data_IF_057972552932
#
_entry.id   IF_057972552932
#
_cell.length_a   1.000
_cell.length_b   1.000
_cell.length_c   1.000
_cell.angle_alpha   90.00
_cell.angle_beta   90.00
_cell.angle_gamma   90.00
#
_symmetry.space_group_name_H-M   'P 1'
#
loop_
_entity.id
_entity.type
_entity.pdbx_description
1 polymer ?
#
# COMPACT_ATOMS: atom_id res chain seq x y z
N UNK A 1 8.52 -30.39 29.69
CA UNK A 1 7.84 -28.82 29.33
C UNK A 1 9.31 -28.45 28.26
N UNK A 2 10.64 -29.47 28.09
CA UNK A 2 11.59 -29.52 27.51
C UNK A 2 10.88 -28.73 25.72
N UNK A 3 10.04 -29.83 24.96
CA UNK A 3 9.65 -30.45 24.03
C UNK A 3 8.85 -29.12 23.73
N UNK A 4 7.53 -29.00 24.73
CA UNK A 4 6.85 -27.59 24.30
C UNK A 4 7.43 -26.78 24.04
N UNK A 5 7.78 -26.28 24.87
CA UNK A 5 8.94 -24.43 24.58
C UNK A 5 9.90 -24.58 23.56
N UNK A 6 10.47 -25.88 22.76
CA UNK A 6 10.69 -25.98 21.17
C UNK A 6 9.85 -25.86 20.64
N UNK A 7 8.55 -26.82 20.32
CA UNK A 7 7.48 -26.09 19.38
C UNK A 7 7.26 -24.77 19.27
N UNK A 8 6.74 -24.14 20.45
CA UNK A 8 6.36 -22.83 20.50
C UNK A 8 7.17 -21.62 19.91
N UNK A 9 8.48 -22.15 20.06
CA UNK A 9 9.57 -21.58 19.56
C UNK A 9 9.63 -21.70 17.78
N UNK A 10 9.47 -22.78 17.69
CA UNK A 10 9.39 -23.22 16.02
C UNK A 10 8.38 -22.14 15.95
N UNK A 11 7.21 -22.26 15.84
CA UNK A 11 5.65 -21.38 15.50
C UNK A 11 5.85 -20.18 15.79
N UNK A 12 6.39 -19.79 16.50
CA UNK A 12 7.09 -18.40 16.38
C UNK A 12 7.82 -17.67 15.59
N UNK A 13 8.39 -18.30 14.84
CA UNK A 13 9.63 -18.77 14.11
C UNK A 13 9.12 -18.41 12.35
N UNK A 14 8.16 -19.37 12.60
CA UNK A 14 7.58 -19.71 11.02
C UNK A 14 6.39 -18.40 11.16
N UNK A 15 5.78 -17.84 12.28
CA UNK A 15 5.09 -16.57 12.07
C UNK A 15 5.72 -15.77 11.82
N UNK A 16 6.85 -15.53 12.09
CA UNK A 16 7.61 -14.14 12.07
C UNK A 16 8.29 -14.67 10.54
N UNK A 17 8.13 -15.65 9.79
CA UNK A 17 8.95 -16.07 8.52
C UNK A 17 8.34 -15.66 7.39
N UNK A 18 6.45 -15.53 7.56
CA UNK A 18 5.53 -15.36 6.74
C UNK A 18 5.63 -14.86 6.01
N UNK A 19 5.09 -13.27 6.91
CA UNK A 19 5.24 -11.92 5.65
C UNK A 19 5.98 -12.12 4.60
N UNK A 20 7.44 -12.58 4.79
CA UNK A 20 8.37 -12.44 4.52
C UNK A 20 8.47 -13.40 3.04
N UNK A 21 7.90 -14.59 2.84
CA UNK A 21 7.60 -15.77 2.26
C UNK A 21 6.65 -15.04 0.91
N UNK A 22 5.22 -14.68 1.63
CA UNK A 22 4.54 -13.51 0.50
C UNK A 22 5.16 -12.53 0.35
N UNK A 23 6.18 -11.45 0.42
CA UNK A 23 7.17 -10.56 0.12
C UNK A 23 7.75 -11.49 -1.22
N UNK A 24 8.51 -11.85 -1.14
CA UNK A 24 9.54 -12.96 -1.69
C UNK A 24 8.03 -13.54 -3.25
N UNK A 25 7.06 -14.32 -2.56
CA UNK A 25 6.25 -14.40 -3.71
C UNK A 25 5.33 -13.16 -4.93
N UNK A 26 5.25 -12.31 -4.05
CA UNK A 26 4.89 -10.66 -4.72
C UNK A 26 6.08 -10.22 -6.21
N UNK A 27 7.28 -10.39 -5.13
CA UNK A 27 8.53 -9.92 -5.98
C UNK A 27 8.43 -11.09 -7.14
N UNK A 28 8.44 -12.50 -7.55
CA UNK A 28 8.81 -13.39 -8.36
C UNK A 28 7.35 -13.09 -9.46
N UNK A 29 6.08 -12.76 -8.58
CA UNK A 29 5.30 -12.08 -9.48
C UNK A 29 5.13 -11.19 -10.35
N UNK A 30 6.04 -10.06 -9.60
CA UNK A 30 6.11 -9.06 -10.57
C UNK A 30 7.18 -9.02 -11.41
N UNK A 31 8.09 -10.01 -11.27
CA UNK A 31 9.31 -10.32 -12.32
C UNK A 31 8.79 -11.35 -13.27
N UNK A 32 7.69 -12.17 -13.23
CA UNK A 32 7.26 -13.18 -14.07
C UNK A 32 6.23 -12.46 -14.96
N UNK A 33 5.80 -10.84 -14.87
CA UNK A 33 4.42 -10.53 -15.49
C UNK A 33 3.26 -10.91 -14.97
N UNK A 34 3.39 -11.91 -13.86
CA UNK A 34 2.04 -12.81 -13.50
C UNK A 34 0.91 -12.67 -12.48
N UNK A 35 0.07 -11.81 -13.10
CA UNK A 35 -1.12 -10.63 -12.86
C UNK A 35 -2.08 -11.69 -12.20
N UNK A 36 -2.43 -12.96 -12.57
CA UNK A 36 -3.12 -13.93 -11.64
C UNK A 36 -2.65 -14.30 -10.33
N UNK A 37 -1.01 -14.00 -10.08
CA UNK A 37 -0.76 -14.30 -8.71
C UNK A 37 -0.37 -12.95 -8.00
N UNK A 38 -0.78 -11.83 -8.48
CA UNK A 38 -0.88 -10.55 -8.30
C UNK A 38 -2.08 -10.50 -7.39
N UNK A 39 -3.39 -10.86 -8.28
CA UNK A 39 -4.76 -10.74 -7.82
C UNK A 39 -5.19 -11.85 -6.66
N UNK A 40 -4.04 -12.54 -6.17
CA UNK A 40 -4.44 -13.31 -5.15
C UNK A 40 -3.60 -12.66 -3.91
N UNK A 41 -2.65 -11.96 -4.24
CA UNK A 41 -1.42 -11.41 -3.29
C UNK A 41 -2.06 -9.98 -2.85
N UNK A 42 -2.99 -9.28 -3.91
CA UNK A 42 -3.06 -8.05 -3.44
C UNK A 42 -4.82 -7.91 -3.61
N UNK A 43 -4.99 -7.35 -2.39
CA UNK A 43 -6.39 -6.55 -2.19
C UNK A 43 -6.55 -5.56 -3.12
N UNK A 44 -7.16 -5.72 -4.05
CA UNK A 44 -7.43 -4.40 -5.00
C UNK A 44 -8.05 -3.32 -4.35
N UNK A 45 -9.25 -4.68 -4.21
CA UNK A 45 -10.78 -3.23 -3.13
C UNK A 45 -10.29 -2.66 -2.26
N UNK A 46 -9.66 -3.01 -1.64
CA UNK A 46 -8.63 -2.17 -0.34
C UNK A 46 -7.56 -1.19 -0.79
N UNK A 47 -6.74 -1.54 -1.82
CA UNK A 47 -5.63 -0.33 -2.07
C UNK A 47 -6.26 0.60 -2.81
N UNK A 48 -7.72 -0.24 -3.78
CA UNK A 48 -8.23 1.13 -4.64
C UNK A 48 -9.07 1.91 -3.33
N UNK A 49 -9.34 1.48 -2.43
CA UNK A 49 -10.19 2.76 -1.41
C UNK A 49 -9.04 3.34 -0.61
N UNK A 50 -8.13 2.65 -0.39
CA UNK A 50 -6.94 3.43 0.40
C UNK A 50 -6.21 4.85 -0.48
N UNK A 51 -6.03 4.24 -1.68
CA UNK A 51 -6.14 5.70 -3.05
C UNK A 51 -6.67 6.62 -3.17
N UNK A 52 -8.12 6.25 -3.06
CA UNK A 52 -9.20 7.21 -3.23
C UNK A 52 -9.06 8.16 -2.18
N UNK A 53 -9.15 7.26 -1.40
CA UNK A 53 -9.43 8.22 0.63
C UNK A 53 -7.86 8.96 0.64
N UNK A 54 -6.85 8.62 0.05
CA UNK A 54 -5.94 9.16 0.01
C UNK A 54 -5.50 10.41 -1.21
N UNK A 55 -6.16 10.05 -2.13
CA UNK A 55 -6.36 11.63 -3.26
C UNK A 55 -7.65 12.43 -2.70
N UNK A 56 -8.72 12.08 -2.25
CA UNK A 56 -9.64 12.83 -1.70
C UNK A 56 -9.25 13.88 0.44
N UNK A 57 -8.43 12.91 0.78
CA UNK A 57 -7.53 13.74 1.64
C UNK A 57 -6.32 14.93 1.10
N UNK A 58 -5.67 14.51 0.32
CA UNK A 58 -4.21 15.46 -0.16
C UNK A 58 -5.58 16.64 -0.98
N UNK A 59 -6.44 16.86 -2.04
CA UNK A 59 -7.09 17.79 -2.58
C UNK A 59 -7.87 18.57 -1.62
N UNK A 60 -8.59 18.01 -0.34
CA UNK A 60 -9.10 18.67 0.73
C UNK A 60 -8.05 19.59 1.08
N UNK A 61 -6.68 18.99 1.70
CA UNK A 61 -5.44 20.05 2.12
C UNK A 61 -4.99 21.35 1.27
N UNK A 62 -4.72 20.40 0.26
CA UNK A 62 -4.48 21.76 -0.90
C UNK A 62 -5.38 22.88 -0.55
N UNK A 63 -6.69 22.48 -0.22
CA UNK A 63 -7.49 23.74 -0.46
C UNK A 63 -7.45 24.33 0.70
N UNK A 64 -7.76 23.76 1.81
CA UNK A 64 -7.48 24.40 3.19
C UNK A 64 -6.22 25.52 3.19
N UNK A 65 -5.04 24.64 2.44
CA UNK A 65 -3.65 25.82 2.69
C UNK A 65 -3.79 26.30 2.05
N UNK A 66 -4.16 26.86 0.72
CA UNK A 66 -4.29 27.44 -0.21
C UNK A 66 -5.16 28.44 0.21
N UNK A 67 -6.04 28.06 0.64
CA UNK A 67 -7.78 29.25 1.04
C UNK A 67 -6.82 30.18 1.97
N UNK A 68 -6.26 30.28 2.33
CA UNK A 68 -5.77 31.35 3.85
C UNK A 68 -5.79 33.09 2.94
N UNK A 69 -5.73 33.04 1.74
CA UNK A 69 -5.41 34.06 0.80
C UNK A 69 -7.00 34.34 0.04
N UNK A 70 -8.21 34.09 0.16
CA UNK A 70 -8.86 34.36 -0.57
C UNK A 70 -10.07 34.30 0.36
N UNK A 71 -11.56 35.09 0.06
CA UNK A 71 -12.68 35.73 1.08
C UNK A 71 -13.18 34.24 1.08
N UNK A 72 -13.81 34.53 2.20
CA UNK A 72 -14.56 32.84 2.56
C UNK A 72 -15.73 32.51 1.74
N UNK A 73 -16.56 33.34 0.85
CA UNK A 73 -17.33 33.06 -0.38
C UNK A 73 -16.61 32.68 -1.13
N UNK A 74 -15.56 32.68 -1.77
CA UNK A 74 -14.44 32.15 -3.21
C UNK A 74 -13.90 30.43 -2.55
N UNK A 75 -13.74 30.38 -1.10
CA UNK A 75 -13.66 29.25 -0.31
C UNK A 75 -14.45 28.03 -0.83
N UNK A 76 -15.50 28.61 0.04
CA UNK A 76 -16.93 28.03 0.25
C UNK A 76 -16.90 27.21 -1.21
N UNK A 77 -17.31 27.87 -2.61
CA UNK A 77 -17.39 27.77 -3.97
C UNK A 77 -16.00 26.67 -4.43
N UNK A 78 -15.18 27.17 -3.91
CA UNK A 78 -13.79 26.51 -4.54
C UNK A 78 -13.88 24.76 -3.78
N UNK A 79 -13.98 24.73 -2.53
CA UNK A 79 -14.56 23.55 -1.80
C UNK A 79 -15.33 23.07 -2.54
N UNK A 80 -16.75 23.37 -2.46
CA UNK A 80 -17.78 22.51 -3.15
C UNK A 80 -16.95 22.10 -4.33
N UNK A 81 -16.00 22.31 -5.27
CA UNK A 81 -16.10 22.23 -6.27
C UNK A 81 -14.83 21.36 -6.59
N UNK A 82 -14.01 21.51 -5.50
CA UNK A 82 -12.86 20.68 -5.80
C UNK A 82 -13.39 19.10 -4.94
N UNK A 83 -14.59 19.32 -3.65
CA UNK A 83 -14.85 18.00 -3.64
C UNK A 83 -15.68 17.48 -4.15
N UNK A 84 -15.97 17.98 -5.36
CA UNK A 84 -17.01 17.27 -6.46
C UNK A 84 -15.81 16.10 -7.85
N UNK A 85 -15.23 17.53 -7.94
CA UNK A 85 -14.06 16.55 -9.09
C UNK A 85 -13.13 15.47 -8.39
N UNK A 86 -12.77 15.96 -7.03
CA UNK A 86 -12.30 15.06 -6.18
C UNK A 86 -12.99 13.74 -6.20
N UNK A 87 -14.36 13.71 -5.86
CA UNK A 87 -14.89 12.41 -5.72
C UNK A 87 -14.98 11.74 -7.17
N UNK A 88 -14.85 12.64 -8.35
CA UNK A 88 -15.00 12.34 -9.70
C UNK A 88 -13.61 11.72 -10.01
N UNK A 89 -12.70 12.48 -10.14
CA UNK A 89 -11.44 11.89 -9.87
C UNK A 89 -11.05 10.59 -9.31
N UNK A 90 -11.40 10.31 -8.16
CA UNK A 90 -11.27 9.46 -6.84
C UNK A 90 -11.96 8.24 -7.80
N UNK A 91 -13.40 8.08 -8.65
CA UNK A 91 -14.18 7.09 -8.86
C UNK A 91 -13.51 6.80 -9.58
N UNK A 92 -12.57 7.74 -10.90
CA UNK A 92 -11.82 7.13 -12.02
C UNK A 92 -10.71 6.34 -12.10
N UNK A 93 -10.05 6.54 -10.63
CA UNK A 93 -9.34 5.90 -10.49
C UNK A 93 -8.97 4.58 -10.19
N UNK A 94 -9.34 3.60 -10.85
CA UNK A 94 -9.14 1.70 -10.33
C UNK A 94 -7.38 1.55 -11.02
N UNK A 95 -7.14 1.04 -9.83
CA UNK A 95 -5.84 -0.07 -10.39
C UNK A 95 -5.97 -1.29 -10.11
N UNK A 96 -6.31 -1.51 -11.44
CA UNK A 96 -6.45 -3.49 -11.34
C UNK A 96 -4.71 -4.02 -11.72
N UNK A 97 -4.47 -5.80 -11.53
CA UNK A 97 -3.22 -6.08 -11.36
C UNK A 97 -2.00 -5.96 -12.64
N UNK A 98 -2.89 -5.76 -13.75
CA UNK A 98 -1.81 -5.28 -15.05
C UNK A 98 -0.63 -3.45 -14.50
N UNK A 99 -2.30 -2.64 -14.05
CA UNK A 99 -2.16 -1.63 -13.56
C UNK A 99 -0.91 -1.56 -12.69
N UNK A 100 -1.08 -2.19 -11.63
CA UNK A 100 -0.18 -2.54 -10.56
C UNK A 100 1.12 -3.12 -10.89
N UNK A 101 1.11 -3.89 -11.70
CA UNK A 101 2.60 -4.65 -12.30
C UNK A 101 2.96 -3.56 -12.77
N UNK A 102 2.86 -2.57 -13.78
CA UNK A 102 3.33 -1.81 -14.54
C UNK A 102 3.91 -0.79 -13.57
N UNK A 103 3.28 -0.31 -12.56
CA UNK A 103 3.69 0.64 -12.00
C UNK A 103 4.72 -0.07 -11.13
N UNK A 104 4.69 -1.40 -10.54
CA UNK A 104 5.52 -1.89 -9.83
C UNK A 104 7.31 -2.25 -10.27
N UNK A 105 7.04 -2.46 -11.64
CA UNK A 105 7.95 -2.54 -12.97
C UNK A 105 8.99 -1.37 -12.53
N UNK A 106 8.61 -0.29 -12.82
CA UNK A 106 8.69 1.08 -13.13
C UNK A 106 9.88 1.90 -11.96
N UNK A 107 9.43 1.13 -10.69
CA UNK A 107 10.72 0.98 -9.85
C UNK A 107 12.03 0.42 -10.19
N UNK A 108 13.01 1.43 -10.13
CA UNK A 108 14.01 1.10 -11.01
C UNK A 108 15.44 -0.10 -10.46
N UNK A 109 14.42 -0.99 -9.82
CA UNK A 109 15.24 -2.70 -9.55
C UNK A 109 13.99 -3.49 -9.17
N UNK A 110 14.91 -4.64 -8.27
CA UNK A 110 13.82 -6.12 -8.22
C UNK A 110 13.51 -5.29 -6.94
N UNK A 111 11.64 -5.51 -6.55
CA UNK A 111 11.52 -5.82 -5.28
C UNK A 111 11.73 -5.80 -3.80
N UNK A 112 12.45 -6.69 -4.07
CA UNK A 112 13.36 -7.04 -2.94
C UNK A 112 14.60 -6.52 -2.99
N UNK A 113 15.71 -5.93 -4.30
CA UNK A 113 16.65 -4.76 -3.65
C UNK A 113 16.46 -3.63 -3.51
N UNK A 114 15.25 -3.05 -3.94
CA UNK A 114 14.67 -1.79 -3.27
C UNK A 114 13.88 -1.57 -1.85
N UNK A 115 13.78 -3.10 -1.42
CA UNK A 115 13.53 -2.85 -0.26
C UNK A 115 14.95 -2.67 0.75
N UNK A 116 14.31 -1.47 1.55
CA UNK A 116 15.09 -0.90 2.66
C UNK A 116 14.67 -1.01 3.79
N UNK A 117 13.62 -1.58 4.11
CA UNK A 117 12.81 -1.63 5.44
C UNK A 117 11.55 -2.76 5.38
N UNK A 118 11.84 -3.59 6.42
CA UNK A 118 10.36 -4.79 6.03
C UNK A 118 10.27 -5.14 7.70
N UNK A 119 9.33 -4.77 7.92
CA UNK A 119 9.01 -5.17 9.93
C UNK A 119 7.41 -5.13 10.22
N UNK A 120 7.11 -6.17 11.17
CA UNK A 120 6.13 -5.97 11.98
C UNK A 120 5.39 -4.63 12.47
N UNK A 121 4.46 -4.00 12.05
CA UNK A 121 3.70 -2.74 12.80
C UNK A 121 2.46 -3.22 14.11
N UNK A 122 2.27 -4.54 13.78
CA UNK A 122 1.14 -5.20 14.70
C UNK A 122 1.37 -6.72 14.71
N UNK A 123 0.79 -7.57 14.97
CA UNK A 123 0.79 -9.00 14.71
C UNK A 123 0.35 -9.45 13.71
N UNK A 124 -0.66 -8.55 12.97
CA UNK A 124 -0.89 -8.62 11.55
C UNK A 124 -1.18 -8.00 10.55
N UNK A 125 -0.21 -6.66 11.04
CA UNK A 125 0.17 -5.99 9.81
C UNK A 125 1.46 -5.82 9.70
N UNK A 126 2.02 -6.07 8.51
CA UNK A 126 3.56 -5.77 8.06
C UNK A 126 3.46 -4.77 7.16
N UNK A 127 4.59 -3.86 7.10
CA UNK A 127 4.87 -2.47 6.42
C UNK A 127 6.84 -2.81 5.95
N UNK A 128 6.87 -2.81 4.62
CA UNK A 128 7.49 -2.71 3.60
C UNK A 128 8.01 -1.36 3.35
N UNK A 129 9.07 -1.22 2.91
CA UNK A 129 9.28 0.28 2.25
C UNK A 129 10.46 -0.15 1.13
N UNK A 130 10.02 0.47 0.22
CA UNK A 130 11.03 0.52 -0.93
C UNK A 130 11.60 2.29 -1.38
N UNK A 131 12.67 1.90 -2.01
CA UNK A 131 13.69 2.97 -1.79
C UNK A 131 14.14 3.87 -0.66
N UNK A 132 14.60 4.95 -0.43
CA UNK A 132 15.49 5.57 0.50
C UNK A 132 14.69 6.44 1.23
N UNK A 133 14.39 7.11 2.24
CA UNK A 133 13.81 8.04 3.09
C UNK A 133 14.15 9.20 2.43
N UNK A 134 13.20 10.20 2.34
CA UNK A 134 13.93 11.23 1.19
C UNK A 134 13.80 11.50 0.07
N UNK A 135 14.14 10.61 -0.89
CA UNK A 135 13.52 10.49 -2.29
C UNK A 135 12.23 9.83 -2.86
N UNK A 136 11.35 9.91 -2.01
CA UNK A 136 9.49 9.65 -2.10
C UNK A 136 9.61 7.94 -2.06
N UNK A 137 9.90 7.21 -1.03
CA UNK A 137 9.24 6.02 -1.02
C UNK A 137 8.48 5.61 -1.00
N UNK A 138 8.09 4.35 -1.31
CA UNK A 138 6.91 3.52 -1.38
C UNK A 138 6.70 2.95 -0.13
N UNK A 139 5.72 2.99 0.23
CA UNK A 139 5.12 2.28 1.35
C UNK A 139 4.23 1.09 1.10
N UNK A 140 4.44 0.23 1.22
CA UNK A 140 3.44 -1.57 0.89
C UNK A 140 3.34 -1.96 2.37
N UNK A 141 1.70 -1.98 2.28
CA UNK A 141 1.23 -2.73 3.88
C UNK A 141 0.21 -3.73 3.49
N UNK A 142 0.75 -4.93 4.18
CA UNK A 142 0.18 -6.19 4.38
C UNK A 142 -0.23 -6.27 5.26
N UNK A 143 -1.33 -7.09 5.46
CA UNK A 143 -2.49 -7.94 6.22
C UNK A 143 -3.19 -8.66 6.28
N UNK A 144 -2.86 -9.67 7.44
CA UNK A 144 -3.30 -11.13 7.71
C UNK A 144 -4.56 -11.41 7.50
N UNK A 145 -5.53 -11.33 6.84
CA UNK A 145 -6.66 -11.68 5.98
C UNK A 145 -6.77 -13.09 5.96
N UNK A 146 -7.60 -14.03 6.58
CA UNK A 146 -7.89 -14.84 6.39
C UNK A 146 -6.90 -16.53 6.05
N UNK A 147 -6.36 -15.77 7.07
CA UNK A 147 -4.65 -17.18 7.54
C UNK A 147 -4.11 -16.44 6.08
N UNK A 148 -4.06 -15.73 5.49
CA UNK A 148 -2.84 -15.18 4.08
C UNK A 148 -2.77 -13.77 4.20
N UNK A 149 -1.26 -13.28 4.45
CA UNK A 149 -0.93 -11.88 4.48
C UNK A 149 -1.18 -11.29 2.77
N UNK A 150 -1.73 -10.30 2.71
CA UNK A 150 -1.98 -9.73 1.44
C UNK A 150 -1.64 -8.25 1.42
N UNK A 151 -1.64 -7.41 0.53
CA UNK A 151 -1.09 -6.08 0.07
C UNK A 151 -2.65 -5.56 -0.08
N UNK A 152 -2.52 -4.65 1.09
CA UNK A 152 -4.04 -3.58 1.66
C UNK A 152 -3.84 -1.94 1.21
N UNK A 153 -2.40 -1.85 1.38
CA UNK A 153 -2.78 -0.59 0.75
C UNK A 153 -0.83 0.01 0.41
N UNK A 154 -1.07 1.12 -0.63
CA UNK A 154 0.26 1.41 -1.19
C UNK A 154 0.26 2.49 -1.11
N UNK A 155 0.91 3.50 -0.93
CA UNK A 155 1.43 4.98 -0.04
C UNK A 155 3.13 5.55 -0.70
N UNK A 156 2.88 6.32 -2.08
CA UNK A 156 3.86 7.24 -2.45
C UNK A 156 3.75 8.64 -2.07
#
# INVERSE_FOLDING_TARGET
>A
MKYLSRLLFLLLIGYLAWPYFHLYRLHRAVMNNDSATIEKLVDLEQVNQVLKDNLKWQMNHTVNTSGKLFPEAVRQGAQTLIGTLGNLAAETVVIDAPSLLDRLHKLNGSLWEETTFAFFESPTRFTIRLGQLGRNPIHIQMTLQDWSWRVTAIYD
#
